data_IF_071699333362
#
_entry.id   IF_071699333362
#
_cell.length_a   1.000
_cell.length_b   1.000
_cell.length_c   1.000
_cell.angle_alpha   90.00
_cell.angle_beta   90.00
_cell.angle_gamma   90.00
#
_symmetry.space_group_name_H-M   'P 1'
#
loop_
_entity.id
_entity.type
_entity.pdbx_description
1 polymer ?
#
# COMPACT_ATOMS: atom_id res chain seq x y z
N UNK A 1 3.66 17.09 3.12
CA UNK A 1 4.02 15.33 3.83
C UNK A 1 3.45 14.24 3.22
N UNK A 2 3.44 13.16 3.28
CA UNK A 2 3.13 12.15 2.55
C UNK A 2 2.50 11.35 3.45
N UNK A 3 3.65 10.88 4.11
CA UNK A 3 3.53 9.54 5.55
C UNK A 3 3.91 10.05 6.98
N UNK A 4 3.35 9.79 7.78
CA UNK A 4 4.03 9.60 9.24
C UNK A 4 4.01 8.65 10.04
N UNK A 5 4.87 8.23 11.13
CA UNK A 5 5.05 7.60 11.72
C UNK A 5 5.11 7.86 13.18
N UNK A 6 4.59 6.96 14.31
CA UNK A 6 5.30 6.88 15.56
C UNK A 6 5.99 6.25 15.93
N UNK A 7 7.53 6.62 16.58
CA UNK A 7 8.30 6.25 17.15
C UNK A 7 8.66 6.15 18.41
N UNK A 8 8.27 5.33 19.33
CA UNK A 8 8.91 5.87 20.42
C UNK A 8 8.46 7.16 21.11
N UNK A 9 8.94 7.99 21.42
CA UNK A 9 8.98 9.46 21.43
C UNK A 9 8.99 10.13 20.59
N UNK A 10 9.13 9.88 19.51
CA UNK A 10 8.78 10.61 18.46
C UNK A 10 7.81 10.34 17.16
N UNK A 11 7.66 11.39 16.02
CA UNK A 11 7.16 11.27 14.95
C UNK A 11 7.94 11.41 14.11
N UNK A 12 8.22 10.18 13.02
CA UNK A 12 8.96 9.94 12.09
C UNK A 12 7.85 10.33 10.87
N UNK A 13 8.70 11.30 9.94
CA UNK A 13 7.78 11.76 8.79
C UNK A 13 8.77 12.10 7.54
N UNK A 14 7.73 11.66 6.33
CA UNK A 14 8.35 12.27 5.13
C UNK A 14 7.87 13.73 4.25
N UNK A 15 8.28 13.89 3.10
CA UNK A 15 7.60 15.12 2.49
C UNK A 15 7.21 14.36 1.07
N UNK A 16 6.76 15.12 0.38
CA UNK A 16 6.16 15.04 -1.16
C UNK A 16 6.93 14.95 -1.96
N UNK A 17 7.87 15.65 -1.74
CA UNK A 17 9.14 15.35 -2.79
C UNK A 17 10.37 15.07 -2.42
N UNK A 18 10.11 14.01 -1.79
CA UNK A 18 10.74 12.63 -0.55
C UNK A 18 11.93 13.87 0.53
N UNK A 19 12.50 13.17 1.26
CA UNK A 19 13.11 13.43 2.76
C UNK A 19 11.91 13.28 3.96
N UNK A 20 13.30 12.56 4.64
CA UNK A 20 12.18 11.85 5.52
C UNK A 20 13.14 12.56 7.36
N UNK A 21 12.34 12.53 8.06
CA UNK A 21 12.55 14.09 9.15
C UNK A 21 12.04 13.07 10.88
N UNK A 22 12.36 13.13 11.76
CA UNK A 22 12.26 13.10 13.07
C UNK A 22 12.25 14.07 14.11
N UNK A 23 10.51 14.18 14.80
CA UNK A 23 10.83 15.37 16.03
C UNK A 23 10.06 14.47 17.11
N UNK A 24 10.31 15.18 18.16
CA UNK A 24 10.04 14.40 19.71
C UNK A 24 8.74 14.75 19.78
N UNK A 25 7.61 13.88 20.14
CA UNK A 25 6.27 14.04 20.61
C UNK A 25 5.74 15.01 21.52
N UNK A 26 7.00 15.53 22.33
CA UNK A 26 7.00 16.48 23.47
C UNK A 26 7.34 18.14 22.17
N UNK A 27 7.34 18.29 21.14
CA UNK A 27 7.78 18.73 20.21
C UNK A 27 9.46 19.60 20.72
N UNK A 28 9.84 20.11 19.49
CA UNK A 28 11.65 20.57 19.37
C UNK A 28 11.48 20.17 18.25
N UNK A 29 13.36 20.21 18.25
CA UNK A 29 13.77 20.49 17.05
C UNK A 29 13.70 19.36 15.80
N UNK A 30 13.26 19.68 14.86
CA UNK A 30 13.31 18.32 13.47
C UNK A 30 14.67 17.88 13.30
N UNK A 31 14.97 16.82 12.85
CA UNK A 31 16.15 16.57 12.54
C UNK A 31 15.91 15.25 11.28
N UNK A 32 16.72 15.29 10.31
CA UNK A 32 16.80 14.73 9.32
C UNK A 32 17.33 13.54 9.57
N UNK A 33 16.63 12.49 9.10
CA UNK A 33 17.25 11.01 8.88
C UNK A 33 18.12 10.92 7.86
N UNK A 34 19.48 10.53 8.18
CA UNK A 34 20.59 9.98 7.32
C UNK A 34 20.41 9.15 6.28
N UNK A 35 21.10 9.78 5.18
CA UNK A 35 20.21 8.76 4.28
C UNK A 35 19.11 8.98 3.62
N UNK A 36 18.26 9.32 3.99
CA UNK A 36 17.35 9.59 3.42
C UNK A 36 16.24 10.46 3.16
N UNK A 37 17.40 11.26 2.17
CA UNK A 37 17.06 12.95 2.10
C UNK A 37 15.95 13.11 0.86
N UNK A 38 16.21 12.12 0.05
CA UNK A 38 15.21 11.53 -1.40
C UNK A 38 14.02 10.60 -0.93
N UNK A 39 13.68 9.94 -0.15
CA UNK A 39 12.73 8.80 0.20
C UNK A 39 11.66 9.22 0.53
N UNK A 40 11.00 8.41 0.84
CA UNK A 40 9.40 8.69 1.45
C UNK A 40 9.20 7.64 2.33
N UNK A 41 8.58 7.43 3.45
CA UNK A 41 8.42 6.46 4.53
C UNK A 41 7.71 5.29 3.90
N UNK A 42 7.57 4.09 3.86
CA UNK A 42 7.00 2.99 3.15
C UNK A 42 6.32 2.59 4.55
N UNK A 43 7.18 2.10 5.62
CA UNK A 43 6.98 1.39 6.94
C UNK A 43 7.74 1.44 7.74
N UNK A 44 7.86 2.11 8.89
CA UNK A 44 9.26 2.95 9.30
C UNK A 44 10.04 1.45 10.25
N UNK A 45 10.84 1.10 10.31
CA UNK A 45 12.13 1.92 9.55
C UNK A 45 12.54 2.10 8.18
N UNK A 46 11.75 1.62 7.38
CA UNK A 46 12.03 1.13 5.89
C UNK A 46 11.31 2.57 4.97
N UNK A 47 12.28 3.22 4.69
CA UNK A 47 11.95 4.46 3.91
C UNK A 47 12.65 3.89 2.05
N UNK A 48 11.87 4.91 1.17
CA UNK A 48 11.88 4.10 0.06
C UNK A 48 11.93 4.84 -0.99
N UNK A 49 12.52 4.64 -2.80
CA UNK A 49 12.17 5.53 -3.80
C UNK A 49 11.62 4.41 -4.75
N UNK A 50 10.95 5.16 -6.31
CA UNK A 50 10.27 6.09 -5.79
C UNK A 50 8.97 5.80 -4.47
N UNK A 51 8.38 7.16 -4.44
CA UNK A 51 7.53 6.70 -3.14
C UNK A 51 6.20 6.60 -3.52
N UNK A 52 4.62 6.68 -2.83
CA UNK A 52 3.52 6.21 -3.15
C UNK A 52 2.82 6.66 -4.45
N UNK A 53 3.47 7.68 -4.89
CA UNK A 53 2.84 8.45 -5.97
C UNK A 53 3.95 9.10 -7.12
N UNK A 54 4.13 7.74 -7.71
CA UNK A 54 5.44 7.99 -8.89
C UNK A 54 4.75 8.99 -9.98
N UNK A 55 5.21 9.38 -11.08
CA UNK A 55 4.86 9.50 -12.45
C UNK A 55 4.14 8.72 -13.20
N UNK A 56 2.68 9.01 -13.77
CA UNK A 56 2.05 8.19 -14.52
C UNK A 56 2.53 7.15 -15.31
N UNK A 57 3.97 7.20 -15.55
CA UNK A 57 4.69 6.47 -16.72
C UNK A 57 4.72 5.21 -16.33
N UNK A 58 4.38 4.45 -15.68
CA UNK A 58 4.02 3.12 -15.07
C UNK A 58 5.31 2.78 -13.92
N UNK A 59 6.15 4.02 -13.73
CA UNK A 59 7.30 3.19 -12.59
C UNK A 59 7.25 2.51 -11.36
N UNK A 60 7.64 2.02 -11.01
CA UNK A 60 7.81 1.11 -9.68
C UNK A 60 7.36 2.05 -8.51
N UNK A 61 6.46 2.07 -7.31
CA UNK A 61 6.47 2.48 -6.05
C UNK A 61 7.41 1.45 -5.52
N UNK A 62 8.36 2.48 -4.96
CA UNK A 62 9.45 1.80 -3.87
C UNK A 62 10.20 0.36 -4.01
N UNK A 63 10.83 0.66 -4.70
CA UNK A 63 11.32 -0.17 -5.76
C UNK A 63 12.83 -0.55 -5.12
N UNK A 64 13.56 0.79 -4.52
CA UNK A 64 14.47 0.48 -3.72
C UNK A 64 13.80 0.83 -2.50
N UNK A 65 14.11 -0.18 -1.32
CA UNK A 65 13.72 0.38 0.42
C UNK A 65 14.85 0.34 1.13
N UNK A 66 15.28 1.14 2.12
CA UNK A 66 16.33 1.14 2.68
C UNK A 66 15.60 1.17 4.53
N UNK A 67 16.11 0.68 5.17
CA UNK A 67 15.98 0.58 6.53
C UNK A 67 16.85 1.61 7.26
N UNK A 68 16.46 2.64 7.90
CA UNK A 68 17.70 3.76 8.68
C UNK A 68 18.14 3.41 9.55
N UNK A 69 17.46 1.95 10.62
CA UNK A 69 18.30 1.92 11.32
C UNK A 69 19.48 0.95 11.44
N UNK A 70 18.83 0.03 10.22
CA UNK A 70 20.62 -1.03 10.00
C UNK A 70 21.36 -0.72 8.83
N UNK A 71 20.80 -0.03 7.62
CA UNK A 71 21.26 0.42 6.73
C UNK A 71 21.14 0.08 5.73
N UNK A 72 20.70 -1.62 5.99
CA UNK A 72 20.57 -2.20 5.12
C UNK A 72 19.27 -2.07 3.93
N UNK A 73 19.59 -2.64 2.36
CA UNK A 73 18.67 -1.96 1.24
C UNK A 73 18.39 -3.59 0.69
N UNK A 74 17.19 -2.90 0.24
CA UNK A 74 17.01 -4.05 -0.62
C UNK A 74 16.06 -3.53 -2.17
N UNK A 75 16.26 -3.80 -2.97
CA UNK A 75 15.55 -3.92 -4.07
C UNK A 75 14.70 -4.73 -4.52
N UNK A 76 13.28 -4.49 -5.24
CA UNK A 76 12.51 -5.24 -5.88
C UNK A 76 12.90 -5.86 -7.31
N UNK A 77 12.48 -7.04 -7.48
CA UNK A 77 12.50 -7.48 -9.02
C UNK A 77 11.40 -6.69 -9.76
N UNK A 78 11.90 -6.25 -11.18
CA UNK A 78 10.64 -5.68 -11.41
C UNK A 78 10.85 -6.13 -13.29
N UNK A 79 9.81 -7.12 -13.73
CA UNK A 79 10.48 -7.76 -14.98
C UNK A 79 9.52 -6.50 -16.20
N UNK A 80 10.40 -6.94 -17.30
CA UNK A 80 9.84 -6.01 -18.50
C UNK A 80 8.20 -6.60 -18.78
N UNK A 81 7.22 -5.14 -19.43
CA UNK A 81 6.11 -5.85 -19.77
C UNK A 81 5.01 -5.83 -18.30
N UNK A 82 5.86 -5.74 -17.00
CA UNK A 82 5.13 -5.15 -15.91
C UNK A 82 4.52 -3.89 -15.42
N UNK A 83 3.27 -3.84 -14.98
CA UNK A 83 2.87 -2.33 -15.14
C UNK A 83 2.65 -1.97 -13.30
N UNK A 84 2.05 -1.27 -12.88
CA UNK A 84 1.15 -0.85 -11.19
C UNK A 84 2.26 -1.73 -10.36
N UNK A 85 3.32 -2.03 -10.96
CA UNK A 85 3.66 -2.75 -10.06
C UNK A 85 4.41 -1.62 -8.21
N UNK A 86 3.45 -1.99 -7.21
CA UNK A 86 3.68 -1.50 -6.19
C UNK A 86 4.23 -2.37 -4.99
N UNK A 87 4.93 -1.99 -4.12
CA UNK A 87 5.78 -3.27 -3.62
C UNK A 87 6.20 -2.74 -2.12
N UNK A 88 5.98 -3.26 -0.82
CA UNK A 88 5.87 -3.33 0.44
C UNK A 88 7.27 -4.00 0.84
N UNK A 89 7.44 -4.52 1.90
CA UNK A 89 8.94 -4.34 2.30
C UNK A 89 9.54 -5.92 2.24
N UNK A 90 8.16 -6.87 1.88
CA UNK A 90 8.99 -7.86 1.38
C UNK A 90 7.93 -8.79 0.02
N UNK A 91 7.27 -7.71 -0.44
CA UNK A 91 6.03 -8.67 -1.29
C UNK A 91 5.92 -7.06 -2.61
N UNK A 92 5.67 -7.81 -3.83
CA UNK A 92 4.62 -6.51 -4.56
C UNK A 92 3.58 -7.05 -5.52
N UNK A 93 3.25 -6.08 -5.64
CA UNK A 93 1.97 -6.45 -6.11
C UNK A 93 2.58 -5.30 -7.64
N UNK A 94 1.27 -6.27 -8.79
CA UNK A 94 1.28 -5.16 -9.91
C UNK A 94 0.34 -6.07 -11.05
N UNK A 95 0.86 -5.76 -12.24
CA UNK A 95 -0.25 -5.97 -13.33
C UNK A 95 0.85 -6.09 -14.81
N UNK A 96 0.12 -7.28 -15.65
CA UNK A 96 0.50 -7.27 -17.04
C UNK A 96 -0.25 -6.17 -18.06
N UNK A 97 0.31 -6.03 -19.06
CA UNK A 97 -0.91 -5.03 -19.98
C UNK A 97 -2.03 -5.46 -20.42
N UNK A 98 -2.29 -7.12 -20.20
CA UNK A 98 -3.22 -7.70 -20.38
C UNK A 98 -4.33 -7.80 -19.34
N UNK A 99 -4.63 -6.46 -17.93
CA UNK A 99 -5.29 -7.16 -17.06
C UNK A 99 -4.97 -7.98 -16.09
N UNK A 100 -3.81 -9.15 -16.23
CA UNK A 100 -3.48 -9.67 -15.06
C UNK A 100 -2.75 -9.31 -13.73
N UNK A 101 -3.44 -9.42 -13.00
CA UNK A 101 -3.09 -8.56 -11.16
C UNK A 101 -2.00 -10.42 -10.96
N UNK A 102 -0.88 -9.90 -10.08
CA UNK A 102 -0.25 -10.79 -9.59
C UNK A 102 0.37 -10.11 -7.99
N UNK A 103 0.96 -11.20 -7.23
CA UNK A 103 1.51 -10.73 -6.32
C UNK A 103 2.85 -11.79 -6.51
N UNK A 104 3.62 -11.10 -5.76
CA UNK A 104 5.49 -12.27 -5.74
C UNK A 104 6.30 -11.51 -4.50
N UNK A 105 6.75 -12.20 -3.59
CA UNK A 105 8.21 -11.92 -2.92
C UNK A 105 8.79 -10.37 -3.52
N UNK A 106 9.53 -9.74 -2.76
CA UNK A 106 9.91 -8.81 -3.67
C UNK A 106 11.15 -9.02 -4.34
N UNK A 107 11.66 -10.32 -4.14
CA UNK A 107 12.96 -10.77 -4.84
C UNK A 107 12.52 -11.30 -6.37
N UNK A 108 11.40 -11.59 -6.60
CA UNK A 108 10.54 -12.04 -7.55
C UNK A 108 10.38 -13.32 -7.28
N UNK A 109 10.43 -14.13 -6.32
CA UNK A 109 10.06 -15.21 -6.29
C UNK A 109 8.54 -15.46 -5.51
N UNK A 110 7.66 -16.77 -5.85
CA UNK A 110 6.61 -17.09 -5.84
C UNK A 110 5.27 -16.29 -6.02
N UNK A 111 5.66 -16.14 -7.20
CA UNK A 111 4.85 -15.41 -8.10
C UNK A 111 3.69 -16.06 -8.45
N UNK A 112 2.01 -15.07 -7.95
CA UNK A 112 0.64 -15.51 -7.64
C UNK A 112 0.14 -15.02 -8.75
N UNK A 113 -1.02 -15.63 -9.66
CA UNK A 113 -1.56 -14.83 -9.91
C UNK A 113 -2.90 -13.97 -9.33
N UNK A 114 -3.76 -12.99 -9.20
CA UNK A 114 -4.81 -12.64 -8.63
C UNK A 114 -5.68 -12.52 -9.66
N UNK A 115 -7.14 -12.75 -8.90
CA UNK A 115 -8.01 -12.63 -9.98
C UNK A 115 -8.55 -11.82 -10.84
N UNK A 116 -8.54 -12.07 -11.86
CA UNK A 116 -8.28 -11.17 -13.37
C UNK A 116 -9.99 -10.77 -13.31
N UNK A 117 -10.24 -9.34 -14.43
CA UNK A 117 -11.56 -8.46 -14.28
C UNK A 117 -11.35 -7.64 -12.87
N UNK A 118 -10.59 -7.27 -12.23
CA UNK A 118 -10.60 -6.91 -11.23
C UNK A 118 -8.71 -5.73 -10.74
N UNK A 119 -9.68 -4.48 -10.17
CA UNK A 119 -8.37 -3.62 -9.86
C UNK A 119 -8.14 -3.61 -9.10
N UNK A 120 -6.71 -3.97 -8.36
CA UNK A 120 -5.95 -4.53 -7.03
C UNK A 120 -5.69 -3.14 -6.63
N UNK A 121 -5.66 -2.89 -5.15
CA UNK A 121 -4.83 -1.95 -4.48
C UNK A 121 -4.06 -1.95 -3.39
N UNK A 122 -3.07 -0.98 -2.90
CA UNK A 122 -2.89 -1.17 -1.88
C UNK A 122 -1.47 -2.47 -1.39
N UNK A 123 -1.00 -2.76 -0.44
CA UNK A 123 -0.66 -3.92 0.37
C UNK A 123 -0.23 -3.39 1.51
N UNK A 124 -0.94 -3.23 2.65
CA UNK A 124 -1.08 -2.77 3.84
C UNK A 124 -0.34 -4.31 4.69
N UNK A 125 0.87 -3.90 5.53
CA UNK A 125 1.52 -5.15 6.55
C UNK A 125 2.12 -6.06 5.09
N UNK A 126 2.49 -5.85 4.11
CA UNK A 126 3.10 -6.83 3.35
C UNK A 126 2.01 -7.90 2.80
N UNK A 127 0.36 -7.66 3.64
CA UNK A 127 -0.46 -8.98 3.71
C UNK A 127 -1.50 -8.54 3.03
N UNK A 128 -2.46 -7.40 3.21
CA UNK A 128 -3.89 -6.98 2.71
C UNK A 128 -3.72 -6.09 1.61
N UNK A 129 -4.86 -6.38 0.95
CA UNK A 129 -4.75 -5.16 -0.66
C UNK A 129 -6.27 -5.41 -0.52
N UNK A 130 -6.86 -4.25 -0.87
CA UNK A 130 -8.55 -4.53 -1.52
C UNK A 130 -8.50 -4.71 -3.56
N UNK A 131 -9.75 -5.30 -3.65
CA UNK A 131 -9.93 -5.46 -4.90
C UNK A 131 -11.29 -5.10 -5.11
N UNK A 132 -11.51 -4.26 -6.53
CA UNK A 132 -12.44 -3.79 -6.80
C UNK A 132 -13.14 -4.46 -8.34
N UNK A 133 -14.27 -4.90 -8.24
CA UNK A 133 -14.66 -6.50 -9.16
C UNK A 133 -15.52 -5.32 -10.16
N UNK A 134 -14.63 -4.59 -11.33
CA UNK A 134 -15.54 -4.32 -11.92
C UNK A 134 -16.53 -4.75 -12.75
N UNK A 135 -16.43 -5.86 -13.14
CA UNK A 135 -16.65 -7.17 -14.72
C UNK A 135 -17.84 -7.83 -13.43
N UNK A 136 -18.06 -7.73 -12.28
CA UNK A 136 -19.34 -7.90 -11.43
C UNK A 136 -20.47 -6.89 -11.44
N UNK A 137 -21.91 -7.95 -11.21
CA UNK A 137 -23.12 -7.01 -11.24
C UNK A 137 -22.29 -6.43 -9.48
N UNK A 138 -23.45 -4.64 -9.57
CA UNK A 138 -23.23 -4.27 -8.25
C UNK A 138 -21.44 -3.51 -8.14
N UNK A 139 -20.81 -4.10 -8.47
CA UNK A 139 -18.93 -4.44 -8.59
C UNK A 139 -18.59 -3.79 -7.18
N UNK A 140 -18.69 -5.43 -6.41
CA UNK A 140 -18.39 -5.61 -5.22
C UNK A 140 -16.95 -5.07 -4.80
N UNK A 141 -16.86 -4.71 -3.94
CA UNK A 141 -15.29 -4.29 -3.53
C UNK A 141 -14.80 -5.74 -2.27
N UNK A 142 -13.48 -5.78 -2.19
CA UNK A 142 -13.37 -6.85 -0.91
C UNK A 142 -12.15 -6.47 0.02
N UNK A 143 -11.70 -6.68 1.04
CA UNK A 143 -10.41 -6.62 1.23
C UNK A 143 -9.72 -8.27 1.24
N UNK A 144 -8.96 -8.43 1.13
CA UNK A 144 -8.15 -10.06 0.91
C UNK A 144 -7.08 -10.03 1.35
N UNK A 145 -6.38 -10.97 2.21
CA UNK A 145 -5.56 -11.56 2.86
C UNK A 145 -4.56 -12.08 2.40
N UNK A 146 -3.13 -11.75 1.66
CA UNK A 146 -2.64 -12.67 0.53
C UNK A 146 -1.74 -13.85 1.58
N UNK A 147 -1.79 -14.13 2.95
CA UNK A 147 -1.29 -15.36 3.72
C UNK A 147 -2.51 -16.61 3.69
N UNK A 148 -3.86 -15.95 3.73
CA UNK A 148 -4.83 -16.78 4.25
C UNK A 148 -5.43 -17.03 2.57
N UNK A 149 -5.51 -16.44 1.77
CA UNK A 149 -6.07 -16.28 0.47
C UNK A 149 -7.75 -16.07 0.63
N UNK A 150 -7.89 -15.52 1.89
CA UNK A 150 -9.28 -15.08 1.99
C UNK A 150 -9.45 -14.05 1.89
N UNK A 151 -11.13 -13.32 1.34
CA UNK A 151 -11.55 -12.16 1.26
C UNK A 151 -12.53 -12.33 2.02
N UNK A 152 -12.88 -10.66 2.86
CA UNK A 152 -14.18 -10.04 3.22
C UNK A 152 -14.76 -9.23 1.59
N UNK A 153 -16.21 -9.53 2.26
CA UNK A 153 -16.85 -8.49 1.24
C UNK A 153 -16.95 -6.75 2.30
N UNK A 154 -16.53 -6.22 1.77
CA UNK A 154 -16.70 -4.33 2.63
C UNK A 154 -18.02 -4.31 2.31
N UNK A 155 -19.15 -4.43 2.06
CA UNK A 155 -20.49 -4.27 1.60
C UNK A 155 -20.58 -3.08 1.04
N UNK A 156 -19.11 -2.87 0.20
CA UNK A 156 -18.99 -1.66 -0.86
C UNK A 156 -19.76 -1.90 -2.07
N UNK A 157 -20.92 -0.90 -2.75
CA UNK A 157 -21.55 -0.99 -3.83
C UNK A 157 -21.59 0.17 -4.44
N UNK A 158 -20.98 -0.03 -5.91
CA UNK A 158 -21.91 1.29 -6.27
C UNK A 158 -23.10 1.59 -6.73
N UNK A 159 -23.66 2.41 -6.59
CA UNK A 159 -24.93 2.82 -6.88
C UNK A 159 -25.34 3.35 -8.04
N UNK A 160 -26.84 3.07 -8.74
CA UNK A 160 -27.08 3.13 -9.94
C UNK A 160 -26.83 4.55 -10.54
N UNK A 161 -26.28 5.06 -11.01
CA UNK A 161 -26.60 6.26 -11.89
C UNK A 161 -26.73 7.58 -11.61
N UNK A 162 -25.78 8.04 -10.25
CA UNK A 162 -26.35 8.97 -9.95
C UNK A 162 -24.73 9.73 -9.30
N UNK A 163 -24.18 10.67 -10.44
CA UNK A 163 -22.96 11.25 -10.48
C UNK A 163 -21.79 10.05 -10.36
N UNK A 164 -21.07 10.39 -11.36
CA UNK A 164 -19.27 10.05 -11.46
C UNK A 164 -18.88 8.79 -10.64
N UNK A 165 -18.44 7.59 -10.95
CA UNK A 165 -18.41 6.85 -10.32
C UNK A 165 -17.60 6.85 -9.22
N UNK A 166 -17.38 6.87 -7.94
CA UNK A 166 -16.97 7.04 -7.04
C UNK A 166 -16.78 5.24 -6.42
N UNK A 167 -15.65 5.00 -7.30
CA UNK A 167 -14.99 4.05 -6.38
C UNK A 167 -14.29 4.78 -4.94
N UNK A 168 -14.77 4.17 -3.56
CA UNK A 168 -14.63 4.13 -2.86
C UNK A 168 -13.18 3.58 -2.67
N UNK A 169 -12.72 4.53 -2.59
CA UNK A 169 -10.97 3.59 -2.39
C UNK A 169 -10.46 3.64 -1.37
N UNK A 170 -11.10 2.32 -0.21
CA UNK A 170 -10.49 2.57 1.32
C UNK A 170 -9.01 2.97 1.07
N UNK A 171 -8.83 3.73 1.55
CA UNK A 171 -7.16 3.86 2.15
C UNK A 171 -6.58 3.11 2.77
N UNK A 172 -5.70 1.90 2.05
CA UNK A 172 -5.20 1.17 2.83
C UNK A 172 -3.78 1.98 2.90
N UNK A 173 -3.72 2.40 4.34
CA UNK A 173 -2.30 2.83 5.06
C UNK A 173 -1.81 1.64 5.65
N UNK A 174 -1.17 2.11 6.54
CA UNK A 174 0.47 0.85 6.91
C UNK A 174 -0.95 0.31 7.66
N UNK A 175 -1.93 0.24 8.72
CA UNK A 175 -2.52 -0.96 9.34
C UNK A 175 -3.91 -0.41 9.53
N UNK A 176 -4.48 0.67 8.94
CA UNK A 176 -5.66 1.10 9.36
C UNK A 176 -6.25 1.23 7.61
N UNK A 177 -8.06 0.48 7.53
CA UNK A 177 -8.34 0.64 6.47
C UNK A 177 -9.70 1.52 7.03
N UNK A 178 -10.10 2.63 6.04
CA UNK A 178 -11.00 3.08 6.54
C UNK A 178 -12.23 3.73 4.95
N UNK A 179 -13.32 3.99 5.18
CA UNK A 179 -13.85 4.15 4.39
C UNK A 179 -15.62 3.92 5.43
N UNK A 180 -16.51 4.59 4.52
CA UNK A 180 -17.70 5.40 4.75
C UNK A 180 -18.81 3.99 3.80
N UNK A 181 -19.95 3.62 4.51
CA UNK A 181 -20.77 3.12 4.16
C UNK A 181 -22.37 3.68 4.43
N UNK A 182 -22.90 4.25 3.62
CA UNK A 182 -24.58 5.20 4.32
C UNK A 182 -24.01 6.30 4.86
N UNK A 183 -24.62 6.50 6.26
CA UNK A 183 -23.79 7.17 7.09
C UNK A 183 -23.43 6.51 8.27
N UNK A 184 -22.68 5.68 7.90
CA UNK A 184 -21.90 4.62 8.98
C UNK A 184 -19.98 5.13 8.41
N UNK A 185 -19.48 5.62 9.37
CA UNK A 185 -17.75 5.46 8.75
C UNK A 185 -17.26 4.23 9.77
N UNK A 186 -16.59 3.02 8.84
CA UNK A 186 -16.01 2.01 9.05
C UNK A 186 -14.57 2.36 9.14
N UNK A 187 -13.99 1.86 10.15
CA UNK A 187 -12.47 1.34 10.65
C UNK A 187 -12.19 0.56 10.82
N UNK A 188 -11.34 -0.41 10.38
CA UNK A 188 -10.92 -1.63 10.14
C UNK A 188 -9.31 -1.91 10.56
N UNK A 189 -9.10 -2.21 12.06
CA UNK A 189 -7.38 -2.32 12.29
C UNK A 189 -7.01 -3.48 11.71
N UNK A 190 -6.01 -3.63 10.93
CA UNK A 190 -5.55 -4.68 9.82
C UNK A 190 -5.04 -5.27 10.63
N UNK A 191 -4.08 -5.23 12.14
CA UNK A 191 -3.12 -5.93 12.80
C UNK A 191 -4.33 -6.80 13.70
N UNK A 192 -5.49 -6.24 14.06
CA UNK A 192 -6.51 -7.29 14.52
C UNK A 192 -6.86 -8.70 13.77
N UNK A 193 -6.61 -8.70 12.64
CA UNK A 193 -7.07 -9.78 11.58
C UNK A 193 -5.75 -10.81 11.68
N UNK A 194 -6.12 -11.71 12.64
CA UNK A 194 -5.29 -12.91 12.95
C UNK A 194 -5.96 -13.74 12.20
N UNK A 195 -4.88 -15.03 12.10
CA UNK A 195 -4.75 -16.13 11.04
C UNK A 195 -5.53 -17.16 12.12
N UNK A 196 -7.13 -17.01 12.03
CA UNK A 196 -8.29 -18.05 11.91
C UNK A 196 -7.36 -19.16 11.59
N UNK A 197 -7.06 -20.61 12.05
CA UNK A 197 -6.49 -21.58 11.51
C UNK A 197 -8.22 -22.47 11.13
#
# INVERSE_FOLDING_TARGET
>A
MDTLALVDDRVAYSLDEGGVFTVPLAGGRVRAVPGAGHHHILSWPWVGTPGEHPPSDGTPTFATIRNVDTGEVRAALVKPGERWVHCGVARCQGGFAEGRPFQRSRDGTGQTALPGGASVRGLALDRFYTVHYFARPGRPQSLCDLVTGKCGDLGLRELPAARSGTVILPEVDTRLLDYEVGDQHVVIDLERITRTG
#
